data_IF_112167497306
#
_entry.id   IF_112167497306
#
_cell.length_a   1.000
_cell.length_b   1.000
_cell.length_c   1.000
_cell.angle_alpha   90.00
_cell.angle_beta   90.00
_cell.angle_gamma   90.00
#
_symmetry.space_group_name_H-M   'P 1'
#
loop_
_entity.id
_entity.type
_entity.pdbx_description
1 polymer ?
#
# COMPACT_ATOMS: atom_id res chain seq x y z
N UNK A 1 -9.52 -2.85 -28.19
CA UNK A 1 -10.34 -4.46 -28.01
C UNK A 1 -9.73 -5.46 -28.30
N UNK A 2 -9.79 -6.45 -27.18
CA UNK A 2 -8.97 -7.28 -27.45
C UNK A 2 -9.65 -8.69 -28.06
N UNK A 3 -8.79 -8.95 -28.73
CA UNK A 3 -9.71 -10.23 -29.86
C UNK A 3 -9.87 -11.75 -29.03
N UNK A 4 -9.21 -11.76 -28.31
CA UNK A 4 -9.88 -13.00 -27.41
C UNK A 4 -10.42 -12.11 -26.08
N UNK A 5 -11.27 -13.10 -25.39
CA UNK A 5 -11.85 -12.55 -24.58
C UNK A 5 -11.96 -13.16 -23.43
N UNK A 6 -10.31 -12.83 -23.20
CA UNK A 6 -9.17 -13.10 -21.76
C UNK A 6 -8.69 -12.24 -22.07
N UNK A 7 -8.21 -11.58 -20.15
CA UNK A 7 -7.45 -10.79 -20.15
C UNK A 7 -5.78 -11.35 -20.14
N UNK A 8 -5.36 -10.16 -21.22
CA UNK A 8 -3.88 -10.26 -21.68
C UNK A 8 -2.30 -10.06 -20.74
N UNK A 9 -1.95 -8.99 -21.64
CA UNK A 9 -0.03 -8.29 -21.00
C UNK A 9 -1.65 -7.06 -19.66
N UNK A 10 -0.47 -6.67 -18.53
CA UNK A 10 -1.07 -5.94 -17.58
C UNK A 10 -0.99 -4.66 -18.58
N UNK A 11 -2.36 -3.86 -18.15
CA UNK A 11 -2.04 -2.38 -19.01
C UNK A 11 -1.14 -1.48 -17.70
N UNK A 12 -0.78 -0.07 -18.45
CA UNK A 12 -0.04 0.68 -17.87
C UNK A 12 -0.26 1.10 -16.41
N UNK A 13 -1.95 1.06 -16.27
CA UNK A 13 -2.50 1.31 -14.54
C UNK A 13 -2.28 0.00 -13.89
N UNK A 14 -2.54 -0.94 -14.19
CA UNK A 14 -1.99 -2.21 -13.50
C UNK A 14 -0.82 -2.44 -13.12
N UNK A 15 0.50 -1.86 -14.29
CA UNK A 15 1.71 -1.59 -13.52
C UNK A 15 2.07 -0.42 -12.61
N UNK A 16 1.28 0.19 -12.82
CA UNK A 16 1.38 1.33 -11.47
C UNK A 16 1.20 1.08 -10.58
N UNK A 17 -0.49 0.51 -10.33
CA UNK A 17 -0.80 0.14 -9.09
C UNK A 17 0.19 -1.22 -8.44
N UNK A 18 0.70 -2.03 -9.49
CA UNK A 18 1.89 -2.93 -8.67
C UNK A 18 3.34 -2.32 -8.18
N UNK A 19 3.38 -1.02 -9.06
CA UNK A 19 4.36 -0.29 -8.45
C UNK A 19 4.23 0.27 -7.03
N UNK A 20 3.04 0.73 -7.06
CA UNK A 20 2.43 1.61 -5.85
C UNK A 20 2.75 0.23 -4.21
N UNK A 21 1.87 -0.68 -4.88
CA UNK A 21 2.45 -1.71 -3.74
C UNK A 21 3.58 -2.00 -3.22
N UNK A 22 4.75 -2.11 -4.51
CA UNK A 22 5.70 -2.54 -3.85
C UNK A 22 6.52 -1.11 -3.18
N UNK A 23 6.61 -0.20 -3.42
CA UNK A 23 7.22 0.88 -3.35
C UNK A 23 7.71 1.26 -1.91
N UNK A 24 6.26 0.96 -1.07
CA UNK A 24 6.02 0.90 0.45
C UNK A 24 6.48 -0.34 1.16
N UNK A 25 6.42 -1.33 0.65
CA UNK A 25 6.69 -2.78 1.16
C UNK A 25 8.17 -3.47 1.35
N UNK A 26 8.76 -2.81 0.46
CA UNK A 26 10.17 -2.97 -0.44
C UNK A 26 10.84 -2.64 0.99
N UNK A 27 11.29 -1.15 1.23
CA UNK A 27 12.47 -0.97 2.66
C UNK A 27 11.71 -1.73 4.14
N UNK A 28 10.70 -2.53 4.31
CA UNK A 28 10.35 -3.27 5.43
C UNK A 28 10.83 -4.46 5.20
N UNK A 29 11.36 -4.86 4.51
CA UNK A 29 12.24 -6.45 4.62
C UNK A 29 13.68 -6.33 4.82
N UNK A 30 13.91 -7.06 6.23
CA UNK A 30 15.11 -6.98 6.85
C UNK A 30 16.72 -6.57 6.18
N UNK A 31 17.62 -6.12 6.40
CA UNK A 31 18.64 -6.21 5.77
C UNK A 31 19.34 -7.41 5.71
N UNK A 32 19.68 -7.81 4.29
CA UNK A 32 20.37 -9.28 3.72
C UNK A 32 19.01 -10.42 3.47
N UNK A 33 17.72 -10.06 3.99
CA UNK A 33 16.44 -10.76 3.26
C UNK A 33 16.70 -10.83 1.95
N UNK A 34 17.18 -12.09 1.43
CA UNK A 34 17.13 -11.96 -0.08
C UNK A 34 16.54 -13.76 -0.98
N UNK A 35 15.76 -14.02 -0.37
CA UNK A 35 14.88 -15.08 -0.37
C UNK A 35 13.50 -13.95 -1.37
N UNK A 36 13.20 -15.17 -2.09
CA UNK A 36 12.46 -14.49 -3.18
C UNK A 36 11.05 -14.10 -3.09
N UNK A 37 10.22 -13.62 -2.83
CA UNK A 37 8.69 -12.84 -2.69
C UNK A 37 8.06 -12.56 -3.28
N UNK A 38 6.76 -12.87 -4.07
CA UNK A 38 6.47 -13.04 -4.92
C UNK A 38 4.96 -12.22 -4.17
N UNK A 39 4.01 -10.90 -4.37
CA UNK A 39 2.90 -10.81 -4.00
C UNK A 39 2.27 -10.63 -5.04
N UNK A 40 0.91 -11.47 -4.93
CA UNK A 40 -0.01 -11.27 -6.27
C UNK A 40 -1.54 -10.84 -5.89
N UNK A 41 -1.98 -9.65 -6.58
CA UNK A 41 -3.71 -8.87 -6.11
C UNK A 41 -4.04 -9.43 -7.49
N UNK A 42 -5.37 -9.88 -7.32
CA UNK A 42 -5.87 -9.83 -8.07
C UNK A 42 -7.19 -9.13 -7.72
N UNK A 43 -7.96 -8.65 -8.58
CA UNK A 43 -9.30 -7.39 -8.32
C UNK A 43 -10.45 -8.95 -8.95
N UNK A 44 -11.28 -9.20 -8.00
CA UNK A 44 -12.12 -10.12 -8.02
C UNK A 44 -13.69 -9.49 -8.18
N UNK A 45 -13.74 -8.33 -7.73
CA UNK A 45 -14.97 -7.52 -7.30
C UNK A 45 -14.55 -5.89 -7.17
N UNK A 46 -15.14 -5.11 -7.81
CA UNK A 46 -14.86 -3.59 -8.06
C UNK A 46 -16.87 -2.61 -7.71
N UNK A 47 -16.58 -2.16 -6.53
CA UNK A 47 -17.58 -1.21 -6.95
C UNK A 47 -16.96 0.13 -7.80
N UNK A 48 -17.82 0.44 -8.91
CA UNK A 48 -16.78 1.46 -9.32
C UNK A 48 -16.71 2.84 -8.75
N UNK A 49 -17.51 3.49 -7.99
CA UNK A 49 -16.83 4.18 -6.59
C UNK A 49 -15.65 4.38 -5.91
N UNK A 50 -15.07 3.09 -5.78
CA UNK A 50 -13.64 2.33 -4.92
C UNK A 50 -12.74 2.02 -5.93
N UNK A 51 -11.41 2.66 -5.31
CA UNK A 51 -10.62 2.35 -6.35
C UNK A 51 -9.87 1.26 -5.63
N UNK A 52 -9.86 -0.01 -6.60
CA UNK A 52 -9.00 -1.09 -6.20
C UNK A 52 -7.77 -1.17 -5.30
N UNK A 53 -6.70 0.36 -5.43
CA UNK A 53 -5.60 0.26 -5.45
C UNK A 53 -4.93 0.27 -4.03
N UNK A 54 -6.12 1.26 -2.98
CA UNK A 54 -6.04 1.36 -1.54
C UNK A 54 -6.17 -0.09 -1.13
N UNK A 55 -7.42 -0.65 -1.53
CA UNK A 55 -7.66 -2.31 -0.80
C UNK A 55 -6.79 -3.19 -1.54
N UNK A 56 -6.19 -3.05 -2.75
CA UNK A 56 -4.62 -3.98 -3.12
C UNK A 56 -3.26 -3.81 -1.70
N UNK A 57 -3.32 -2.57 -1.72
CA UNK A 57 -2.34 -2.14 -0.58
C UNK A 57 -2.89 -3.08 0.26
N UNK A 58 -3.29 -2.43 1.06
CA UNK A 58 -4.08 -3.03 2.30
C UNK A 58 -3.70 -4.54 2.25
N UNK A 59 -4.43 -5.25 1.43
CA UNK A 59 -4.37 -6.60 0.98
C UNK A 59 -2.85 -6.91 1.04
N UNK A 60 -2.29 -6.48 0.33
CA UNK A 60 -0.62 -7.15 0.71
C UNK A 60 0.31 -6.54 1.74
N UNK A 61 -0.49 -5.55 2.47
CA UNK A 61 0.04 -5.61 4.08
C UNK A 61 -0.48 -6.46 5.04
N UNK A 62 -1.67 -6.46 5.01
CA UNK A 62 -2.15 -7.90 5.88
C UNK A 62 -1.95 -9.42 5.61
N UNK A 63 -1.45 -9.36 4.24
CA UNK A 63 -0.85 -10.36 3.78
C UNK A 63 0.12 -11.08 3.98
N UNK A 64 1.13 -10.23 3.92
CA UNK A 64 2.87 -9.93 4.20
C UNK A 64 2.93 -10.41 5.71
N UNK A 65 2.21 -9.46 6.55
CA UNK A 65 2.51 -9.48 8.21
C UNK A 65 1.71 -10.76 8.77
N UNK A 66 0.47 -11.71 7.69
CA UNK A 66 0.35 -12.83 8.52
C UNK A 66 1.14 -14.09 7.88
N UNK A 67 2.41 -13.83 6.91
CA UNK A 67 2.88 -14.53 6.15
C UNK A 67 4.06 -15.11 7.31
N UNK A 68 4.07 -14.46 8.57
CA UNK A 68 5.24 -15.20 9.01
C UNK A 68 6.95 -14.52 8.30
N UNK A 69 7.16 -14.41 6.74
CA UNK A 69 7.93 -14.04 6.38
C UNK A 69 8.91 -12.77 7.22
N UNK A 70 9.85 -12.29 7.51
CA UNK A 70 10.26 -11.20 8.01
C UNK A 70 10.08 -9.86 7.25
N UNK A 71 9.36 -9.18 7.47
CA UNK A 71 8.32 -7.95 7.43
C UNK A 71 8.63 -7.37 8.73
N UNK A 72 8.74 -5.64 8.01
CA UNK A 72 8.47 -4.72 9.39
C UNK A 72 7.59 -3.70 9.16
N UNK A 73 6.65 -4.00 8.59
CA UNK A 73 5.07 -4.05 8.78
C UNK A 73 4.41 -4.38 9.90
N UNK A 74 3.32 -3.92 9.83
CA UNK A 74 2.44 -3.28 8.79
C UNK A 74 2.11 -2.33 8.20
N UNK A 75 1.90 -1.92 6.98
CA UNK A 75 1.60 -0.24 6.26
C UNK A 75 0.31 -0.54 6.45
N UNK A 76 -0.03 1.23 6.91
CA UNK A 76 -0.99 1.52 6.25
C UNK A 76 -1.14 1.88 4.76
N UNK A 77 -2.41 2.47 4.14
CA UNK A 77 -2.30 3.55 2.36
C UNK A 77 -3.87 4.15 2.82
N UNK A 78 -3.56 5.29 2.23
CA UNK A 78 -4.70 6.42 2.41
C UNK A 78 -4.88 6.83 1.18
N UNK A 79 -6.11 7.59 0.71
CA UNK A 79 -6.04 8.52 -0.52
C UNK A 79 -6.63 9.83 -0.01
N UNK A 80 -6.39 10.71 -0.39
CA UNK A 80 -6.36 11.95 0.29
C UNK A 80 -6.83 13.09 -0.83
N UNK A 81 -7.96 13.40 -0.70
CA UNK A 81 -8.63 14.72 -1.77
C UNK A 81 -9.08 15.78 -0.93
N UNK A 82 -9.23 16.90 -1.76
CA UNK A 82 -9.60 18.96 -1.36
C UNK A 82 -10.26 18.74 -1.91
N UNK A 83 -11.72 18.78 -1.26
CA UNK A 83 -12.66 19.52 -1.97
C UNK A 83 -13.38 20.86 -0.58
N UNK A 84 -13.78 21.72 -1.54
CA UNK A 84 -14.26 22.26 -0.56
C UNK A 84 -13.16 23.16 0.68
N UNK A 85 -11.70 23.57 0.33
CA UNK A 85 -10.76 23.68 1.14
C UNK A 85 -10.99 22.59 2.25
N UNK A 86 -11.04 21.38 1.93
CA UNK A 86 -11.26 20.36 3.55
C UNK A 86 -10.66 18.98 2.58
N UNK A 87 -9.65 18.34 3.33
CA UNK A 87 -8.92 16.82 3.44
C UNK A 87 -10.15 15.90 3.30
N UNK A 88 -10.19 15.10 2.49
CA UNK A 88 -11.25 14.06 2.11
C UNK A 88 -10.97 12.86 2.60
N UNK A 89 -10.68 12.04 2.82
CA UNK A 89 -10.53 10.63 2.89
C UNK A 89 -10.83 9.38 2.36
N UNK A 90 -10.39 8.56 1.14
CA UNK A 90 -10.56 7.67 0.84
C UNK A 90 -11.79 8.26 -0.23
N UNK A 91 -11.82 9.60 -0.97
CA UNK A 91 -12.99 10.34 -2.21
C UNK A 91 -13.36 9.25 -3.16
N UNK A 92 -14.60 9.26 -3.34
CA UNK A 92 -15.00 7.91 -4.32
C UNK A 92 -14.40 9.05 -5.61
N UNK A 93 -14.60 7.95 -7.03
CA UNK A 93 -14.31 8.54 -7.99
C UNK A 93 -15.43 9.62 -8.59
N UNK A 94 -16.08 9.86 -8.13
CA UNK A 94 -17.36 11.00 -8.67
C UNK A 94 -16.79 12.39 -7.41
N UNK A 95 -16.88 12.08 -6.48
CA UNK A 95 -16.01 12.94 -5.43
C UNK A 95 -14.54 13.84 -5.70
N UNK A 96 -13.62 12.61 -5.99
CA UNK A 96 -12.70 13.22 -7.22
C UNK A 96 -12.34 14.20 -8.36
N UNK A 97 -13.93 14.16 -8.93
CA UNK A 97 -13.77 15.03 -9.81
C UNK A 97 -13.81 16.38 -9.52
N UNK A 98 -14.15 16.73 -8.42
CA UNK A 98 -14.17 18.22 -7.45
C UNK A 98 -13.09 18.29 -6.79
N UNK A 99 -12.07 17.50 -7.04
CA UNK A 99 -10.98 17.70 -5.90
C UNK A 99 -10.16 18.21 -6.27
N UNK A 100 -9.05 19.21 -5.77
CA UNK A 100 -8.00 19.64 -6.61
C UNK A 100 -6.60 18.87 -6.15
N UNK A 101 -6.77 17.91 -5.22
CA UNK A 101 -6.27 17.02 -4.98
C UNK A 101 -6.25 15.61 -4.85
N UNK A 102 -5.34 13.84 -5.78
CA UNK A 102 -5.15 13.36 -5.74
C UNK A 102 -3.94 12.48 -4.90
N UNK A 103 -3.99 12.60 -3.23
CA UNK A 103 -2.61 12.02 -2.86
C UNK A 103 -2.72 10.77 -2.24
N UNK A 104 -2.18 9.55 -2.82
CA UNK A 104 -2.19 8.09 -2.30
C UNK A 104 -0.82 8.20 -1.40
N UNK A 105 -0.95 8.43 0.25
CA UNK A 105 0.12 8.44 1.05
C UNK A 105 0.19 6.49 1.74
N UNK A 106 1.29 6.16 1.92
CA UNK A 106 1.78 4.52 3.07
C UNK A 106 2.72 4.81 3.64
N UNK A 107 2.63 4.14 4.35
CA UNK A 107 3.62 4.46 5.65
C UNK A 107 3.00 2.95 6.88
N UNK A 108 4.23 3.04 7.55
CA UNK A 108 4.25 2.46 9.13
C UNK A 108 3.31 3.02 10.79
N UNK A 109 2.98 2.44 11.35
CA UNK A 109 2.83 3.06 12.66
C UNK A 109 3.76 4.73 12.87
N UNK A 110 5.14 4.54 12.46
CA UNK A 110 5.89 5.56 13.22
C UNK A 110 6.28 6.35 12.06
N UNK A 111 6.26 5.88 10.76
CA UNK A 111 6.85 7.28 9.53
C UNK A 111 6.11 6.90 8.14
N UNK A 112 5.80 8.00 7.32
CA UNK A 112 5.63 7.39 6.19
C UNK A 112 6.41 7.34 5.16
N UNK A 113 6.04 6.15 4.32
CA UNK A 113 7.07 5.93 3.47
C UNK A 113 7.15 5.93 2.24
N UNK A 114 6.18 6.07 1.56
CA UNK A 114 5.26 6.67 -0.05
C UNK A 114 4.31 7.52 -0.18
N UNK A 115 4.96 8.39 -0.76
CA UNK A 115 3.37 9.73 -1.35
C UNK A 115 3.90 9.29 -2.67
N UNK A 116 2.61 9.33 -3.71
CA UNK A 116 2.23 9.79 -4.97
C UNK A 116 1.12 10.97 -5.12
N UNK A 117 1.40 11.97 -5.61
CA UNK A 117 0.20 13.10 -5.58
C UNK A 117 0.14 13.92 -7.00
N UNK A 118 -1.13 14.03 -7.25
CA UNK A 118 -1.49 15.00 -8.51
C UNK A 118 -2.13 16.13 -8.00
N UNK A 119 -1.62 17.61 -8.10
CA UNK A 119 -2.80 19.05 -7.46
C UNK A 119 -2.70 19.57 -7.99
N UNK A 120 -3.58 20.44 -7.85
CA UNK A 120 -3.98 21.79 -8.74
C UNK A 120 -3.50 23.15 -7.76
N UNK A 121 -2.17 23.10 -8.28
CA UNK A 121 -1.47 24.34 -7.30
C UNK A 121 -2.14 24.72 -6.19
N UNK A 122 -1.53 23.45 -5.30
CA UNK A 122 -1.84 23.92 -3.66
C UNK A 122 -0.44 24.35 -3.28
N UNK A 123 -0.62 24.81 -1.88
CA UNK A 123 0.48 25.04 -1.69
C UNK A 123 1.40 23.82 -0.78
N UNK A 124 2.76 23.99 -0.79
CA UNK A 124 3.53 23.38 0.00
C UNK A 124 3.20 22.41 1.51
N UNK A 125 2.34 23.99 2.51
CA UNK A 125 1.60 23.66 3.61
C UNK A 125 0.01 22.62 3.43
N UNK A 126 -0.49 23.36 2.86
CA UNK A 126 -1.43 22.29 2.07
C UNK A 126 -0.95 20.59 1.94
N UNK A 127 -0.24 20.46 0.97
CA UNK A 127 0.62 19.31 0.45
C UNK A 127 1.26 18.49 2.26
N UNK A 128 1.76 18.91 2.84
CA UNK A 128 2.51 18.18 3.96
C UNK A 128 1.19 18.46 4.48
N UNK A 129 -0.17 18.99 4.98
CA UNK A 129 -1.28 18.59 5.54
C UNK A 129 -1.83 17.55 5.10
N UNK A 130 -2.06 17.16 3.64
CA UNK A 130 -2.70 16.26 3.25
C UNK A 130 -1.75 14.87 3.64
N UNK A 131 -0.55 14.81 3.63
CA UNK A 131 0.01 13.56 3.84
C UNK A 131 0.30 12.81 5.37
N UNK A 132 0.05 14.30 6.17
CA UNK A 132 0.05 13.92 7.62
C UNK A 132 -1.04 13.61 7.86
N UNK A 133 -2.14 14.48 7.58
CA UNK A 133 -4.01 13.61 7.41
C UNK A 133 -3.98 12.37 7.07
N UNK A 134 -3.40 11.88 5.82
CA UNK A 134 -3.49 10.39 5.40
C UNK A 134 -2.55 9.47 6.21
N UNK A 135 -1.81 9.83 6.59
CA UNK A 135 -1.00 8.81 7.16
C UNK A 135 -1.57 8.66 8.74
N UNK A 136 -2.03 9.66 9.44
CA UNK A 136 -2.85 9.60 10.98
C UNK A 136 -4.20 8.63 10.71
N UNK A 137 -5.37 8.83 9.79
CA UNK A 137 -6.47 8.26 9.44
C UNK A 137 -6.11 6.97 8.65
N UNK A 138 -4.88 5.98 8.06
CA UNK A 138 -4.49 4.77 7.72
C UNK A 138 -4.42 4.43 8.93
N UNK A 139 -4.19 4.88 10.06
CA UNK A 139 -3.53 4.19 11.37
C UNK A 139 -4.47 3.15 11.98
N UNK A 140 -6.07 3.45 11.64
CA UNK A 140 -7.28 2.08 11.64
C UNK A 140 -6.99 0.74 11.19
N UNK A 141 -6.58 1.18 9.69
CA UNK A 141 -5.96 -0.09 9.11
C UNK A 141 -4.32 -0.80 9.64
N UNK A 142 -3.91 -0.22 10.20
CA UNK A 142 -2.01 -0.79 10.67
C UNK A 142 -2.69 -1.27 12.36
N UNK A 143 -3.51 -0.71 12.84
CA UNK A 143 -4.09 -0.96 14.13
C UNK A 143 -5.16 -2.67 13.94
N UNK A 144 -5.91 -2.80 12.78
CA UNK A 144 -6.70 -4.21 12.44
C UNK A 144 -5.89 -4.86 12.12
N UNK A 145 -5.04 -4.60 11.17
CA UNK A 145 -4.31 -5.87 10.83
C UNK A 145 -3.21 -6.30 11.62
N UNK A 146 -2.77 -5.52 12.51
CA UNK A 146 -2.27 -6.28 14.05
C UNK A 146 -2.85 -6.64 14.94
N UNK A 147 -3.91 -6.81 15.03
CA UNK A 147 -5.32 -7.48 15.73
C UNK A 147 -5.25 -8.63 14.88
N UNK A 148 -5.44 -8.83 13.30
CA UNK A 148 -5.66 -9.89 12.77
C UNK A 148 -4.49 -10.80 12.86
N UNK A 149 -3.60 -10.43 13.11
CA UNK A 149 -2.15 -10.93 13.23
C UNK A 149 -1.73 -12.00 14.53
N UNK A 150 -2.37 -11.25 15.46
CA UNK A 150 -2.55 -11.58 16.77
C UNK A 150 -3.37 -12.93 16.69
N UNK A 151 -4.86 -12.64 15.41
CA UNK A 151 -5.47 -14.05 15.86
C UNK A 151 -5.10 -14.89 15.40
N UNK A 152 -4.78 -14.75 13.75
CA UNK A 152 -4.46 -15.27 12.36
C UNK A 152 -3.26 -15.75 11.81
N UNK A 153 -2.26 -14.75 12.08
CA UNK A 153 -1.08 -15.11 12.02
C UNK A 153 -0.18 -16.30 12.17
N UNK A 154 0.75 -16.43 10.47
CA UNK A 154 1.72 -17.25 11.46
C UNK A 154 2.76 -17.34 12.02
N UNK A 155 3.38 -18.08 12.56
CA UNK A 155 4.39 -18.16 13.31
C UNK A 155 6.14 -17.43 12.53
N UNK A 156 6.52 -16.54 13.14
CA UNK A 156 7.52 -16.07 12.38
C UNK A 156 8.90 -16.87 12.01
N UNK A 157 9.15 -16.47 10.67
CA UNK A 157 10.33 -17.36 10.34
C UNK A 157 11.94 -17.01 10.79
N UNK A 158 12.55 -17.91 11.01
CA UNK A 158 13.94 -17.49 11.77
C UNK A 158 14.37 -17.03 10.15
N UNK A 159 15.50 -15.48 10.23
CA UNK A 159 16.27 -15.37 9.29
C UNK A 159 17.51 -16.58 9.56
N UNK A 160 17.18 -17.80 8.33
CA UNK A 160 17.66 -18.23 8.09
C UNK A 160 19.47 -17.92 7.99
N UNK A 161 20.20 -17.94 9.18
CA UNK A 161 21.79 -17.63 8.82
C UNK A 161 21.90 -18.59 7.97
N UNK A 162 22.59 -18.64 6.63
CA UNK A 162 23.30 -19.57 6.03
C UNK A 162 24.36 -19.32 6.27
N UNK A 163 25.25 -19.98 7.57
CA UNK A 163 26.32 -20.65 8.53
C UNK A 163 26.80 -20.87 6.79
N UNK A 164 28.02 -19.47 6.05
CA UNK A 164 29.07 -20.25 4.95
C UNK A 164 29.91 -21.42 5.77
N UNK A 165 29.93 -22.61 5.80
CA UNK A 165 30.57 -23.71 6.02
C UNK A 165 31.81 -23.59 5.28
N UNK A 166 32.75 -22.44 5.73
CA UNK A 166 34.14 -22.53 5.00
C UNK A 166 34.83 -23.92 5.84
N UNK A 167 34.42 -24.88 4.99
CA UNK A 167 35.31 -26.26 4.61
C UNK A 167 36.15 -25.53 3.49
N UNK A 168 37.11 -25.36 4.70
CA UNK A 168 38.44 -25.58 4.20
C UNK A 168 38.82 -27.30 3.70
#
# INVERSE_FOLDING_TARGET
MVFFRREGRPSEGETLIARLIDRPVRPLFPEGFVNEVQVIATVVSVNPQVNPDIVAMIGASAALSLSGIPFNGPIGAARVGYINDQYVLNPTQEELKSSKLDLVVAGTEAAVLMVESEAELLSEDQMLGAVVFGHEQQQIVIQNINDLVKEAGKPRLGLGSRKRSTKR
#
